data_IF_716838996931
#
_entry.id   IF_716838996931
#
_cell.length_a   1.000
_cell.length_b   1.000
_cell.length_c   1.000
_cell.angle_alpha   90.00
_cell.angle_beta   90.00
_cell.angle_gamma   90.00
#
_symmetry.space_group_name_H-M   'P 1'
#
loop_
_entity.id
_entity.type
_entity.pdbx_description
1 polymer ?
#
# COMPACT_ATOMS: atom_id res chain seq x y z
N UNK A 1 16.48 -6.02 16.14
CA UNK A 1 17.59 -7.61 15.89
C UNK A 1 19.32 -7.19 16.37
N UNK A 2 19.35 -5.11 16.13
CA UNK A 2 20.36 -4.87 16.90
C UNK A 2 21.55 -4.82 15.72
N UNK A 3 21.01 -5.37 14.17
CA UNK A 3 22.02 -5.18 13.25
C UNK A 3 22.84 -3.93 13.10
N UNK A 4 21.91 -3.43 12.72
CA UNK A 4 22.18 -1.03 12.65
C UNK A 4 21.39 -0.13 13.18
N UNK A 5 22.71 0.47 13.78
CA UNK A 5 21.05 2.27 14.59
C UNK A 5 20.86 2.80 13.77
N UNK A 6 21.63 2.97 12.59
CA UNK A 6 21.08 4.14 11.42
C UNK A 6 20.88 3.09 10.37
N UNK A 7 19.75 3.43 9.71
CA UNK A 7 19.62 2.94 8.25
C UNK A 7 19.08 3.86 6.85
N UNK A 8 19.49 4.07 5.91
CA UNK A 8 18.83 4.77 4.34
C UNK A 8 18.05 3.73 3.58
N UNK A 9 17.14 3.69 3.64
CA UNK A 9 15.95 2.82 3.04
C UNK A 9 15.28 3.74 2.27
N UNK A 10 14.96 3.21 1.15
CA UNK A 10 13.68 3.81 0.07
C UNK A 10 13.50 2.60 -1.21
N UNK A 11 12.77 3.30 -2.05
CA UNK A 11 12.66 2.87 -3.27
C UNK A 11 12.70 4.14 -4.55
N UNK A 12 12.65 3.45 -5.31
CA UNK A 12 12.84 4.26 -6.61
C UNK A 12 12.17 3.47 -7.99
N UNK A 13 11.52 4.08 -8.74
CA UNK A 13 11.26 3.38 -10.10
C UNK A 13 10.81 4.59 -11.31
N UNK A 14 11.52 4.07 -12.17
CA UNK A 14 11.31 4.98 -13.75
C UNK A 14 10.58 4.59 -14.72
N UNK A 15 9.47 3.78 -14.63
CA UNK A 15 9.01 2.72 -15.77
C UNK A 15 8.26 3.20 -16.54
N UNK A 16 8.69 4.46 -16.77
CA UNK A 16 7.69 4.93 -17.96
C UNK A 16 8.67 5.17 -19.33
N UNK A 17 8.29 4.06 -19.85
CA UNK A 17 9.21 3.25 -21.41
C UNK A 17 8.16 2.69 -21.95
N UNK A 18 8.34 2.49 -23.47
CA UNK A 18 7.63 1.64 -24.37
C UNK A 18 7.77 0.39 -24.10
N UNK A 19 8.63 -0.34 -23.28
CA UNK A 19 8.32 -1.94 -23.36
C UNK A 19 7.26 -1.86 -21.87
N UNK A 20 7.68 -1.10 -21.07
CA UNK A 20 6.87 -0.91 -19.40
C UNK A 20 5.52 -0.69 -19.86
N UNK A 21 4.95 0.04 -20.38
CA UNK A 21 3.84 0.40 -21.10
C UNK A 21 2.83 -0.53 -21.82
N UNK A 22 3.91 -0.74 -22.79
CA UNK A 22 3.26 -2.40 -23.65
C UNK A 22 2.97 -3.86 -23.18
N UNK A 23 3.74 -3.91 -21.96
CA UNK A 23 3.69 -4.67 -21.21
C UNK A 23 2.43 -4.88 -20.16
N UNK A 24 2.18 -3.71 -19.23
CA UNK A 24 0.95 -3.30 -18.79
C UNK A 24 -0.34 -3.21 -19.77
N UNK A 25 -0.30 -3.05 -20.94
CA UNK A 25 -1.51 -3.05 -21.71
C UNK A 25 -1.42 -4.36 -22.18
N UNK A 26 -0.76 -4.99 -22.71
CA UNK A 26 -0.87 -6.62 -22.86
C UNK A 26 -1.80 -7.27 -21.79
N UNK A 27 -2.02 -7.07 -20.69
CA UNK A 27 -2.65 -7.71 -19.28
C UNK A 27 -4.04 -6.76 -18.88
N UNK A 28 -3.98 -5.39 -19.46
CA UNK A 28 -5.53 -4.39 -19.71
C UNK A 28 -5.39 -3.81 -17.87
N UNK A 29 -3.87 -3.88 -17.45
CA UNK A 29 -3.79 -3.69 -16.12
C UNK A 29 -3.96 -1.59 -15.88
N UNK A 30 -3.80 -0.47 -16.91
CA UNK A 30 -3.42 0.17 -17.51
C UNK A 30 -4.97 1.08 -17.40
N UNK A 31 -4.98 1.94 -17.24
CA UNK A 31 -6.60 3.13 -17.66
C UNK A 31 -6.60 3.16 -19.26
N UNK A 32 -7.60 3.12 -20.15
CA UNK A 32 -7.53 2.94 -21.44
C UNK A 32 -7.90 4.81 -21.51
N UNK A 33 -8.43 5.33 -20.97
CA UNK A 33 -9.45 7.17 -20.72
C UNK A 33 -7.80 7.95 -20.56
N UNK A 34 -7.60 7.64 -22.14
CA UNK A 34 -6.79 8.79 -22.68
C UNK A 34 -7.34 10.02 -23.38
N UNK A 35 -8.67 9.92 -23.16
CA UNK A 35 -9.53 11.13 -23.64
C UNK A 35 -9.47 12.45 -22.49
N UNK A 36 -9.86 11.86 -21.13
CA UNK A 36 -9.74 12.47 -20.33
C UNK A 36 -8.60 11.97 -18.96
N UNK A 37 -6.98 12.14 -19.25
CA UNK A 37 -5.99 12.22 -18.76
C UNK A 37 -5.90 12.94 -16.85
N UNK A 38 -6.09 13.84 -16.69
CA UNK A 38 -6.80 14.58 -15.20
C UNK A 38 -8.07 13.85 -14.29
N UNK A 39 -8.38 12.87 -15.20
CA UNK A 39 -9.03 11.98 -13.94
C UNK A 39 -9.14 10.42 -14.26
N UNK A 40 -8.37 9.92 -15.02
CA UNK A 40 -7.85 8.68 -15.52
C UNK A 40 -7.36 7.49 -14.65
N UNK A 41 -7.07 7.99 -13.46
CA UNK A 41 -6.37 7.41 -11.89
C UNK A 41 -8.08 7.98 -11.18
N UNK A 42 -8.34 6.71 -11.18
CA UNK A 42 -9.43 6.44 -10.26
C UNK A 42 -10.18 5.79 -8.88
N UNK A 43 -8.73 5.37 -8.00
CA UNK A 43 -9.46 4.07 -7.52
C UNK A 43 -10.60 4.02 -6.52
N UNK A 44 -10.94 3.27 -6.26
CA UNK A 44 -11.71 2.58 -5.36
C UNK A 44 -13.90 3.12 -6.69
N UNK A 45 -13.43 4.34 -7.78
CA UNK A 45 -14.25 4.54 -8.28
C UNK A 45 -15.24 3.31 -8.69
N UNK A 46 -16.57 3.68 -9.18
CA UNK A 46 -17.17 2.20 -9.77
C UNK A 46 -17.06 2.32 -11.59
N UNK A 47 -16.21 3.58 -12.43
CA UNK A 47 -15.98 3.36 -13.67
C UNK A 47 -14.32 3.64 -13.65
N UNK A 48 -13.73 2.89 -12.44
CA UNK A 48 -12.41 2.47 -13.00
C UNK A 48 -11.90 1.42 -13.82
N UNK A 49 -11.01 1.69 -14.51
CA UNK A 49 -10.44 0.56 -15.72
C UNK A 49 -9.04 0.10 -15.88
N UNK A 50 -8.41 0.71 -14.35
CA UNK A 50 -6.75 0.36 -14.81
C UNK A 50 -6.01 1.56 -14.02
N UNK A 51 -4.77 1.57 -13.29
CA UNK A 51 -3.81 2.15 -13.23
C UNK A 51 -3.60 3.39 -14.22
N UNK A 52 -2.84 4.29 -13.52
CA UNK A 52 -2.09 5.13 -14.34
C UNK A 52 -0.68 4.79 -13.98
N UNK A 53 0.10 4.76 -15.26
CA UNK A 53 2.09 4.42 -14.85
C UNK A 53 2.51 5.82 -14.20
N UNK A 54 3.15 6.02 -13.04
CA UNK A 54 4.11 6.90 -12.31
C UNK A 54 5.05 6.44 -12.39
N UNK A 55 6.21 7.77 -11.96
CA UNK A 55 7.63 6.96 -11.74
C UNK A 55 7.89 7.88 -10.29
N UNK A 56 9.06 7.95 -9.80
CA UNK A 56 9.08 8.27 -8.28
C UNK A 56 10.00 8.07 -7.53
N UNK A 57 10.72 8.24 -6.56
CA UNK A 57 11.43 8.38 -5.81
C UNK A 57 11.14 8.96 -4.16
N UNK A 58 11.95 7.85 -3.41
CA UNK A 58 11.41 8.10 -1.57
C UNK A 58 13.14 7.96 -0.78
N UNK A 59 12.90 8.62 -0.11
CA UNK A 59 14.04 8.38 0.64
C UNK A 59 13.97 8.61 2.36
N UNK A 60 13.82 7.56 2.93
CA UNK A 60 14.10 8.08 4.79
C UNK A 60 15.25 7.23 5.21
N UNK A 61 15.97 8.00 6.27
CA UNK A 61 16.37 7.96 7.61
C UNK A 61 15.76 7.20 8.75
N UNK A 62 16.32 5.98 8.94
CA UNK A 62 14.98 5.23 9.97
C UNK A 62 16.61 5.13 10.84
N UNK A 63 16.14 5.28 12.45
CA UNK A 63 17.71 4.83 13.73
C UNK A 63 16.17 4.35 14.64
N UNK A 64 17.81 3.80 15.43
CA UNK A 64 16.66 3.12 16.32
C UNK A 64 16.00 4.32 17.45
N UNK A 65 15.30 4.15 17.97
CA UNK A 65 14.45 5.22 18.79
C UNK A 65 14.98 5.90 20.06
N UNK A 66 15.62 5.03 20.82
CA UNK A 66 16.81 5.85 22.22
C UNK A 66 18.03 6.56 20.89
N UNK A 67 18.53 5.77 20.34
CA UNK A 67 19.18 6.78 19.54
C UNK A 67 18.83 8.14 19.24
N UNK A 68 18.12 8.12 18.35
CA UNK A 68 17.26 9.09 17.55
C UNK A 68 16.86 9.96 18.95
N UNK A 69 16.22 10.02 20.07
CA UNK A 69 16.17 10.98 20.88
C UNK A 69 17.69 11.48 21.71
N UNK A 70 18.10 10.19 21.78
CA UNK A 70 19.46 11.20 22.87
C UNK A 70 20.04 11.86 22.25
N UNK A 71 20.46 11.78 20.83
CA UNK A 71 20.61 13.23 19.95
C UNK A 71 20.25 14.30 19.53
N UNK A 72 18.34 14.17 20.16
CA UNK A 72 17.68 15.10 19.70
C UNK A 72 17.45 15.15 18.43
N UNK A 73 17.25 14.49 17.63
CA UNK A 73 16.72 14.44 16.63
C UNK A 73 15.13 14.50 16.53
N UNK A 74 14.70 15.40 15.41
CA UNK A 74 13.29 15.97 14.42
C UNK A 74 12.67 14.32 14.38
N UNK A 75 11.51 13.52 15.30
CA UNK A 75 11.04 12.46 14.78
C UNK A 75 10.33 13.00 13.78
N UNK A 76 9.60 12.28 12.77
CA UNK A 76 8.36 12.62 11.89
C UNK A 76 7.31 11.45 12.63
N UNK A 77 7.75 10.26 12.67
CA UNK A 77 6.65 9.11 13.20
C UNK A 77 7.40 8.03 13.53
N UNK A 78 7.12 7.16 13.92
CA UNK A 78 7.63 5.80 14.73
C UNK A 78 6.80 4.60 13.58
N UNK A 79 8.00 4.10 13.35
CA UNK A 79 6.82 2.46 12.27
C UNK A 79 6.87 1.25 13.90
N UNK A 80 5.66 1.80 14.36
CA UNK A 80 4.93 0.59 15.11
C UNK A 80 4.91 -0.90 14.84
N UNK A 81 5.09 -1.31 13.85
CA UNK A 81 4.94 -2.61 13.01
C UNK A 81 5.13 -3.37 11.60
N UNK A 82 5.13 -4.28 11.19
CA UNK A 82 5.58 -4.47 9.93
C UNK A 82 5.34 -5.89 9.30
N UNK A 83 4.04 -5.96 8.47
CA UNK A 83 4.04 -7.22 8.39
C UNK A 83 3.66 -7.87 5.95
N UNK A 84 4.13 -9.13 6.01
CA UNK A 84 3.81 -9.27 4.44
C UNK A 84 4.07 -10.70 4.45
N UNK A 85 2.68 -11.03 3.41
CA UNK A 85 2.38 -12.17 3.45
C UNK A 85 2.15 -12.73 1.66
N UNK A 86 2.74 -13.95 1.80
CA UNK A 86 2.66 -14.16 -0.27
C UNK A 86 1.02 -14.62 -0.69
N UNK A 87 0.53 -14.36 -1.45
CA UNK A 87 -0.82 -15.02 -1.68
C UNK A 87 -0.85 -16.69 -2.08
N UNK A 88 0.21 -17.09 -2.57
CA UNK A 88 0.51 -18.17 -2.84
C UNK A 88 -0.53 -18.84 -3.58
N UNK A 89 -1.20 -17.90 -5.04
CA UNK A 89 -2.36 -18.05 -5.50
C UNK A 89 -2.25 -17.92 -6.66
N UNK A 90 -2.11 -16.75 -7.53
CA UNK A 90 -1.26 -16.64 -8.99
C UNK A 90 -0.60 -15.56 -9.30
N UNK A 91 0.39 -15.30 -9.75
CA UNK A 91 1.07 -14.19 -9.80
C UNK A 91 1.00 -12.63 -9.74
N UNK A 92 -0.51 -12.27 -10.63
CA UNK A 92 -0.80 -11.59 -11.01
C UNK A 92 -2.58 -11.01 -10.69
N UNK A 93 -3.40 -12.39 -10.28
CA UNK A 93 -4.23 -12.47 -9.56
C UNK A 93 -4.33 -12.30 -8.16
N UNK A 94 -5.19 -11.50 -7.68
CA UNK A 94 -6.13 -11.51 -6.79
C UNK A 94 -7.17 -12.06 -6.21
N UNK A 95 -7.64 -12.78 -5.45
CA UNK A 95 -8.36 -13.28 -4.68
C UNK A 95 -9.49 -12.36 -4.18
N UNK A 96 -10.75 -12.15 -4.61
CA UNK A 96 -11.59 -10.86 -3.84
C UNK A 96 -11.74 -10.73 -2.42
N UNK A 97 -11.51 -12.27 -1.66
CA UNK A 97 -11.56 -12.62 -0.25
C UNK A 97 -10.53 -11.62 0.92
N UNK A 98 -9.44 -11.44 0.18
CA UNK A 98 -8.72 -10.18 0.66
C UNK A 98 -8.02 -11.21 2.16
N UNK A 99 -8.12 -12.44 2.20
CA UNK A 99 -7.34 -12.77 3.27
C UNK A 99 -5.96 -13.06 3.48
N UNK A 100 -4.98 -13.13 2.77
CA UNK A 100 -3.70 -12.94 2.80
C UNK A 100 -3.23 -11.22 3.41
N UNK A 101 -4.06 -10.23 3.11
CA UNK A 101 -3.57 -9.02 3.29
C UNK A 101 -4.46 -8.46 4.65
N UNK A 102 -5.71 -9.20 4.95
CA UNK A 102 -6.38 -9.20 6.39
C UNK A 102 -5.14 -9.55 7.22
N UNK A 103 -4.03 -10.96 6.71
CA UNK A 103 -3.52 -11.46 7.92
C UNK A 103 -2.66 -10.57 7.87
N UNK A 104 -1.84 -10.30 7.02
CA UNK A 104 -0.53 -9.26 6.83
C UNK A 104 -0.91 -7.73 7.85
N UNK A 105 -2.16 -7.33 7.96
CA UNK A 105 -2.72 -6.16 8.56
C UNK A 105 -2.97 -6.28 9.98
N UNK A 106 -3.49 -7.33 10.27
CA UNK A 106 -3.76 -7.56 11.87
C UNK A 106 -2.38 -8.36 12.32
N UNK A 107 -1.35 -8.95 11.27
CA UNK A 107 0.15 -8.90 12.04
C UNK A 107 0.76 -7.71 12.04
N UNK A 108 0.90 -6.52 11.75
CA UNK A 108 1.44 -5.16 11.55
C UNK A 108 0.67 -4.78 12.61
N UNK A 109 -0.40 -4.81 12.90
CA UNK A 109 -1.19 -4.34 14.19
C UNK A 109 -0.77 -4.90 15.50
N UNK A 110 -0.44 -6.63 15.69
CA UNK A 110 -0.19 -7.40 16.72
C UNK A 110 1.49 -6.92 17.14
N UNK A 111 2.11 -6.33 15.97
CA UNK A 111 3.83 -6.24 16.30
C UNK A 111 3.09 -4.96 16.71
N UNK A 112 2.67 -4.01 16.11
CA UNK A 112 2.32 -2.48 16.96
C UNK A 112 1.75 -2.62 18.80
N UNK A 113 1.04 -3.66 19.07
CA UNK A 113 0.20 -3.61 20.06
C UNK A 113 -0.86 -2.65 19.57
N UNK A 114 -0.96 -2.18 18.70
CA UNK A 114 -2.35 -1.64 18.77
C UNK A 114 -3.89 -2.47 18.63
N UNK A 115 -5.12 -2.24 18.99
CA UNK A 115 -6.02 -2.58 18.73
C UNK A 115 -6.61 -2.16 17.20
N UNK A 116 -7.15 -3.15 16.65
CA UNK A 116 -7.56 -2.31 14.84
C UNK A 116 -8.49 -0.87 15.28
N UNK A 117 -9.61 -0.97 16.43
CA UNK A 117 -10.09 0.55 16.22
C UNK A 117 -9.02 1.86 16.47
N UNK A 118 -7.93 1.56 16.91
CA UNK A 118 -6.68 2.44 17.23
C UNK A 118 -6.13 3.05 15.46
N UNK A 119 -7.06 2.56 14.52
CA UNK A 119 -6.46 2.79 13.10
C UNK A 119 -7.26 4.08 12.83
N UNK A 120 -6.77 5.30 12.67
CA UNK A 120 -7.37 6.28 12.10
C UNK A 120 -7.35 6.96 11.38
N UNK A 121 -6.97 6.24 10.19
CA UNK A 121 -6.82 6.67 8.48
C UNK A 121 -5.99 5.18 7.85
N UNK A 122 -5.86 5.06 6.43
CA UNK A 122 -5.38 3.89 5.39
C UNK A 122 -4.91 4.69 4.51
N UNK A 123 -3.66 4.45 4.17
CA UNK A 123 -3.35 4.64 2.66
C UNK A 123 -3.29 3.70 2.22
N UNK A 124 -4.37 3.29 1.20
CA UNK A 124 -4.45 1.86 0.37
C UNK A 124 -3.43 1.76 -0.64
N UNK A 125 -3.45 0.97 -0.53
CA UNK A 125 -2.56 0.21 -2.56
C UNK A 125 -3.20 0.85 -3.37
N UNK A 126 -4.55 1.13 -3.80
CA UNK A 126 -5.92 1.54 -4.81
C UNK A 126 -5.04 1.72 -5.98
N UNK A 127 -4.90 0.95 -6.93
CA UNK A 127 -4.51 0.54 -8.12
C UNK A 127 -5.25 0.82 -9.07
N UNK A 128 -6.29 1.11 -8.63
CA UNK A 128 -8.10 1.55 -9.40
C UNK A 128 -8.29 0.53 -10.51
N UNK A 129 -7.37 -0.83 -10.61
CA UNK A 129 -7.93 -1.99 -11.39
C UNK A 129 -9.42 -2.60 -10.77
N UNK A 130 -10.04 -3.36 -10.63
CA UNK A 130 -11.19 -4.29 -10.21
C UNK A 130 -10.96 -4.89 -9.46
N UNK A 131 -9.93 -5.51 -9.60
CA UNK A 131 -9.59 -7.34 -8.83
C UNK A 131 -8.45 -6.69 -7.12
N UNK A 132 -7.94 -5.41 -7.80
CA UNK A 132 -7.50 -5.35 -6.22
C UNK A 132 -8.10 -3.70 -5.69
N UNK A 133 -8.91 -3.50 -5.95
CA UNK A 133 -9.36 -2.51 -5.17
C UNK A 133 -10.74 -2.95 -4.51
N UNK A 134 -11.36 -4.18 -4.55
CA UNK A 134 -12.15 -5.12 -4.02
C UNK A 134 -11.68 -5.94 -3.05
N UNK A 135 -10.27 -6.52 -3.45
CA UNK A 135 -9.70 -7.12 -2.34
C UNK A 135 -8.96 -6.73 -1.61
N UNK A 136 -8.54 -5.07 -1.76
CA UNK A 136 -8.00 -4.48 -0.40
C UNK A 136 -9.19 -3.91 0.48
N UNK A 137 -10.71 -4.06 0.10
CA UNK A 137 -11.40 -3.26 0.16
C UNK A 137 -12.22 -4.78 1.41
N UNK A 138 -12.03 -5.84 0.60
CA UNK A 138 -12.36 -6.97 2.10
C UNK A 138 -11.21 -7.28 2.83
N UNK A 139 -10.34 -7.10 2.73
CA UNK A 139 -9.10 -7.14 3.32
C UNK A 139 -9.20 -5.99 4.70
N UNK A 140 -9.37 -4.91 4.30
CA UNK A 140 -9.72 -3.72 5.66
C UNK A 140 -11.24 -4.22 6.52
N UNK A 141 -12.43 -4.75 5.65
CA UNK A 141 -13.49 -5.00 6.49
C UNK A 141 -13.28 -6.53 7.56
N UNK A 142 -11.96 -7.43 7.04
CA UNK A 142 -11.85 -8.25 7.65
C UNK A 142 -10.70 -8.29 8.89
N UNK A 143 -9.46 -7.13 8.48
CA UNK A 143 -8.80 -7.08 9.95
C UNK A 143 -9.76 -5.96 10.77
N UNK A 144 -10.17 -5.11 9.93
CA UNK A 144 -10.44 -3.95 11.16
C UNK A 144 -11.61 -4.15 11.45
N UNK A 145 -12.45 -5.11 10.86
CA UNK A 145 -13.91 -5.19 11.41
C UNK A 145 -15.05 -4.20 11.44
N UNK A 146 -15.70 -3.62 12.22
CA UNK A 146 -16.24 -2.62 11.53
C UNK A 146 -15.96 -1.15 11.54
N UNK A 147 -14.49 -1.07 11.87
CA UNK A 147 -13.98 0.14 12.34
C UNK A 147 -13.48 0.80 11.03
N UNK A 148 -13.30 -0.51 10.29
CA UNK A 148 -13.36 -0.46 8.58
C UNK A 148 -14.17 0.81 8.07
N UNK A 149 -15.34 1.05 8.08
CA UNK A 149 -16.58 1.69 7.44
C UNK A 149 -16.16 3.03 8.07
N UNK A 150 -15.69 3.51 9.27
CA UNK A 150 -15.82 4.29 9.56
C UNK A 150 -14.50 5.37 9.25
N UNK A 151 -13.31 4.54 9.05
CA UNK A 151 -12.25 4.93 8.41
C UNK A 151 -12.13 6.07 6.93
N UNK A 152 -11.39 6.82 7.25
CA UNK A 152 -10.98 7.89 6.17
C UNK A 152 -10.11 6.74 5.49
N UNK A 153 -9.94 6.65 4.30
CA UNK A 153 -9.46 5.44 3.16
C UNK A 153 -8.95 6.91 2.22
N UNK A 154 -8.06 6.85 1.57
CA UNK A 154 -7.03 7.39 0.32
C UNK A 154 -6.20 6.32 -0.24
N UNK A 155 -5.62 6.82 -1.63
CA UNK A 155 -4.20 6.47 -2.16
C UNK A 155 -3.53 7.36 -2.95
#
# INVERSE_FOLDING_TARGET
>A
EGTVDVMLTGGTDAPISPITVASFDAVRATSARNDDPATASRPFDRTRDGFVLGEGAAVLVLEEWSHAVGRGAHVYSEIGGHASRGNAYHMTGLRPDGREMAEAITRALDEARLDPTAVDYVNAHGSGTLQNDRHESAAFLRALGEHARGIPVSS
#
